data_IF_758244047835
#
_entry.id   IF_758244047835
#
_cell.length_a   1.000
_cell.length_b   1.000
_cell.length_c   1.000
_cell.angle_alpha   90.00
_cell.angle_beta   90.00
_cell.angle_gamma   90.00
#
_symmetry.space_group_name_H-M   'P 1'
#
loop_
_entity.id
_entity.type
_entity.pdbx_description
1 polymer ?
#
# COMPACT_ATOMS: atom_id res chain seq x y z
N UNK A 1 6.62 -6.05 -9.67
CA UNK A 1 7.22 -5.26 -10.21
C UNK A 1 6.48 -4.03 -9.11
N UNK A 2 6.21 -3.85 -8.74
CA UNK A 2 5.08 -2.33 -7.87
C UNK A 2 5.79 -1.91 -6.82
N UNK A 3 6.98 -3.31 -6.09
CA UNK A 3 7.72 -2.75 -4.83
C UNK A 3 9.28 -2.07 -5.54
N UNK A 4 9.95 -2.61 -7.15
CA UNK A 4 10.61 -1.93 -7.48
C UNK A 4 10.45 -0.37 -7.95
N UNK A 5 8.95 -0.53 -8.96
CA UNK A 5 9.17 0.80 -8.75
C UNK A 5 9.07 2.21 -7.99
N UNK A 6 8.46 1.72 -6.61
CA UNK A 6 7.71 2.24 -5.65
C UNK A 6 9.27 2.81 -4.89
N UNK A 7 10.44 2.38 -5.35
CA UNK A 7 11.64 2.07 -4.27
C UNK A 7 12.33 3.04 -5.33
N UNK A 8 12.59 3.00 -6.96
CA UNK A 8 12.96 4.02 -8.14
C UNK A 8 12.69 5.30 -8.00
N UNK A 9 10.97 5.51 -7.95
CA UNK A 9 10.47 6.84 -7.80
C UNK A 9 10.24 7.11 -6.77
N UNK A 10 11.10 6.56 -5.83
CA UNK A 10 11.59 7.20 -4.08
C UNK A 10 10.16 7.51 -3.35
N UNK A 11 9.23 6.56 -3.42
CA UNK A 11 8.15 6.79 -2.76
C UNK A 11 8.03 7.00 -1.10
N UNK A 12 7.25 7.69 -0.81
CA UNK A 12 6.56 7.59 0.76
C UNK A 12 5.48 6.59 1.36
N UNK A 13 5.96 6.03 2.17
CA UNK A 13 4.92 4.92 2.71
C UNK A 13 3.41 5.94 2.57
N UNK A 14 3.52 6.76 3.12
CA UNK A 14 2.14 7.76 2.49
C UNK A 14 1.56 7.96 1.34
N UNK A 15 2.42 7.87 0.07
CA UNK A 15 2.03 7.96 -1.11
C UNK A 15 1.78 6.59 -1.43
N UNK A 16 2.60 5.94 -0.92
CA UNK A 16 1.82 4.04 -1.65
C UNK A 16 0.65 3.82 -0.90
N UNK A 17 0.64 4.48 0.37
CA UNK A 17 -0.92 4.48 1.00
C UNK A 17 -2.30 5.02 -0.03
N UNK A 18 -1.93 6.44 -0.41
CA UNK A 18 -2.88 6.84 -1.28
C UNK A 18 -2.82 6.39 -2.56
N UNK A 19 -2.34 5.40 -3.16
CA UNK A 19 -2.32 4.71 -4.02
C UNK A 19 -3.33 4.26 -4.10
N UNK A 20 -3.63 4.17 -5.95
CA UNK A 20 -4.64 3.03 -6.09
C UNK A 20 -4.27 1.48 -6.54
N UNK A 21 -4.57 0.49 -6.30
CA UNK A 21 -3.73 -0.76 -6.50
C UNK A 21 -5.57 -1.70 -6.13
N UNK A 22 -5.84 -2.99 -7.63
CA UNK A 22 -6.75 -3.58 -8.11
C UNK A 22 -6.80 -4.38 -6.54
N UNK A 23 -7.91 -4.82 -6.66
CA UNK A 23 -8.74 -5.73 -5.50
C UNK A 23 -7.99 -7.32 -5.96
N UNK A 24 -7.42 -8.07 -4.72
CA UNK A 24 -7.13 -9.63 -4.93
C UNK A 24 -5.80 -9.75 -5.40
N UNK A 25 -4.58 -8.52 -5.54
CA UNK A 25 -3.64 -8.55 -6.30
C UNK A 25 -2.36 -8.40 -5.15
N UNK A 26 -1.18 -8.73 -5.36
CA UNK A 26 -0.11 -8.38 -4.29
C UNK A 26 0.47 -7.07 -3.99
N UNK A 27 0.16 -6.21 -5.42
CA UNK A 27 0.07 -4.49 -5.23
C UNK A 27 -0.55 -4.28 -4.30
N UNK A 28 -1.82 -5.10 -4.06
CA UNK A 28 -3.03 -4.14 -3.06
C UNK A 28 -2.35 -4.67 -1.46
N UNK A 29 -1.64 -5.26 -1.39
CA UNK A 29 -0.93 -6.35 0.13
C UNK A 29 0.44 -4.96 0.35
N UNK A 30 0.81 -4.60 -0.36
CA UNK A 30 1.79 -3.30 0.02
C UNK A 30 1.49 -2.14 0.03
N UNK A 31 -0.10 -1.78 -0.49
CA UNK A 31 -0.69 -0.57 -0.13
C UNK A 31 -1.23 -0.39 1.07
N UNK A 32 -2.11 -2.12 1.57
CA UNK A 32 -2.40 -2.33 2.83
C UNK A 32 -1.32 -2.08 3.51
N UNK A 33 -0.28 -3.00 3.83
CA UNK A 33 1.10 -2.55 4.45
C UNK A 33 1.36 -1.54 4.50
N UNK A 34 1.39 -0.49 3.59
CA UNK A 34 1.53 0.96 3.75
C UNK A 34 0.67 1.63 4.39
N UNK A 35 -0.45 1.30 4.69
CA UNK A 35 -1.33 2.66 5.80
C UNK A 35 -1.06 1.60 6.87
N UNK A 36 -0.72 0.51 7.34
CA UNK A 36 -0.02 -0.15 8.71
C UNK A 36 0.89 0.89 9.38
N UNK A 37 1.59 1.69 8.75
CA UNK A 37 2.18 2.56 9.28
C UNK A 37 1.33 3.77 10.57
N UNK A 38 0.12 4.24 9.89
CA UNK A 38 -0.91 4.82 10.90
C UNK A 38 -1.75 4.71 11.01
N UNK A 39 -2.72 3.21 10.77
CA UNK A 39 -3.79 2.74 10.71
C UNK A 39 -3.59 1.51 11.26
N UNK A 40 -4.51 0.96 12.85
CA UNK A 40 -4.24 -0.24 12.91
C UNK A 40 -4.93 -1.02 11.99
N UNK A 41 -3.95 -2.35 11.77
CA UNK A 41 -4.49 -3.51 10.69
C UNK A 41 -5.93 -4.02 11.62
N UNK A 42 -6.57 -3.84 12.61
CA UNK A 42 -7.92 -4.53 12.72
C UNK A 42 -9.07 -4.17 12.44
N UNK A 43 -8.44 -2.29 12.19
CA UNK A 43 -8.85 -1.58 11.32
C UNK A 43 -9.33 -1.43 10.01
N UNK A 44 -8.20 -2.07 9.26
CA UNK A 44 -8.04 -1.77 7.67
C UNK A 44 -9.26 -2.92 7.36
N UNK A 45 -10.12 -2.20 6.34
CA UNK A 45 -11.55 -2.88 5.54
C UNK A 45 -10.36 -3.69 4.59
N UNK A 46 -10.86 -4.61 3.57
CA UNK A 46 -10.43 -5.39 2.19
C UNK A 46 -10.08 -4.59 1.23
N UNK A 47 -10.16 -2.97 0.85
CA UNK A 47 -9.34 -2.39 -0.14
C UNK A 47 -9.11 -1.50 0.68
N UNK A 48 -8.82 -1.19 2.28
CA UNK A 48 -8.62 -0.35 2.84
C UNK A 48 -7.23 0.82 2.32
#
# INVERSE_FOLDING_TARGET
>A
AAGVYILEAGMTTAQVAAAWSPYLTMAEGIRIAAKAFTTDVSKLSCCA
#
